data_IF_897638685863
#
_entry.id   IF_897638685863
#
_cell.length_a   1.000
_cell.length_b   1.000
_cell.length_c   1.000
_cell.angle_alpha   90.00
_cell.angle_beta   90.00
_cell.angle_gamma   90.00
#
_symmetry.space_group_name_H-M   'P 1'
#
loop_
_entity.id
_entity.type
_entity.pdbx_description
1 polymer ?
#
# COMPACT_ATOMS: atom_id res chain seq x y z
N UNK A 1 13.70 -3.77 0.10
CA UNK A 1 12.94 -3.39 1.19
C UNK A 1 13.85 -2.10 2.49
N UNK A 2 13.40 -0.79 2.29
CA UNK A 2 13.69 -0.02 3.07
C UNK A 2 12.56 0.22 4.15
N UNK A 3 13.11 -0.79 5.28
CA UNK A 3 13.09 -0.76 6.75
C UNK A 3 12.67 1.11 7.06
N UNK A 4 11.91 1.65 6.73
CA UNK A 4 11.71 3.12 7.57
C UNK A 4 11.38 2.70 8.91
N UNK A 5 12.28 3.14 10.31
CA UNK A 5 12.39 3.09 11.18
C UNK A 5 10.68 3.52 11.54
N UNK A 6 10.08 2.60 12.64
CA UNK A 6 9.02 2.74 12.98
C UNK A 6 8.71 4.05 14.03
N UNK A 7 8.49 4.91 14.04
CA UNK A 7 8.73 6.21 14.75
C UNK A 7 7.76 5.64 16.65
N UNK A 8 9.47 6.32 17.21
CA UNK A 8 8.98 5.45 19.03
C UNK A 8 7.64 5.98 19.31
N UNK A 9 6.86 5.63 19.55
CA UNK A 9 5.35 5.95 20.33
C UNK A 9 4.21 5.77 19.51
N UNK A 10 4.35 4.77 18.33
CA UNK A 10 3.13 3.93 17.33
C UNK A 10 2.64 3.10 18.43
N UNK A 11 1.16 3.15 18.39
CA UNK A 11 0.21 2.11 19.12
C UNK A 11 0.60 0.70 18.91
N UNK A 12 1.16 -0.10 19.64
CA UNK A 12 0.85 -1.99 19.62
C UNK A 12 -0.01 -2.67 17.85
N UNK A 13 -1.29 -1.93 17.64
CA UNK A 13 -1.71 -2.37 16.95
C UNK A 13 -1.31 -2.19 15.65
N UNK A 14 -1.09 -0.65 14.93
CA UNK A 14 -0.33 0.07 14.10
C UNK A 14 0.91 -0.76 13.41
N UNK A 15 2.16 -0.76 14.88
CA UNK A 15 2.97 -1.56 14.27
C UNK A 15 3.31 -3.08 14.12
N UNK A 16 1.99 -3.80 14.66
CA UNK A 16 1.74 -5.12 14.07
C UNK A 16 0.68 -5.34 12.83
N UNK A 17 0.14 -4.91 12.47
CA UNK A 17 -0.35 -4.07 11.33
C UNK A 17 0.80 -3.95 9.98
N UNK A 18 2.04 -2.81 10.81
CA UNK A 18 3.29 -2.94 9.48
C UNK A 18 3.67 -4.43 9.37
N UNK A 19 4.02 -5.38 10.41
CA UNK A 19 4.15 -6.14 10.37
C UNK A 19 3.61 -7.41 9.30
N UNK A 20 2.24 -7.24 9.92
CA UNK A 20 1.40 -8.71 8.94
C UNK A 20 1.08 -7.74 7.29
N UNK A 21 1.26 -6.62 7.06
CA UNK A 21 1.55 -6.31 5.52
C UNK A 21 2.79 -7.20 4.60
N UNK A 22 4.02 -7.00 5.70
CA UNK A 22 5.33 -7.26 5.21
C UNK A 22 4.80 -8.71 4.86
N UNK A 23 4.44 -9.47 6.06
CA UNK A 23 4.49 -10.93 5.55
C UNK A 23 3.30 -11.38 4.67
N UNK A 24 2.27 -10.64 4.43
CA UNK A 24 1.34 -11.03 3.44
C UNK A 24 2.22 -10.62 2.31
N UNK A 25 2.89 -9.62 1.69
CA UNK A 25 3.61 -9.24 0.88
C UNK A 25 4.92 -10.31 0.41
N UNK A 26 5.47 -10.92 1.35
CA UNK A 26 6.42 -12.02 1.28
C UNK A 26 6.00 -12.99 0.87
N UNK A 27 4.40 -13.59 1.08
CA UNK A 27 3.96 -14.18 0.61
C UNK A 27 3.49 -14.54 -0.92
N UNK A 28 3.33 -13.21 -0.79
CA UNK A 28 2.77 -12.44 -2.66
C UNK A 28 3.62 -13.15 -3.34
N UNK A 29 5.01 -12.07 -3.11
CA UNK A 29 6.06 -12.41 -3.73
C UNK A 29 6.64 -14.11 -4.05
N UNK A 30 6.56 -14.82 -3.12
CA UNK A 30 7.13 -15.84 -3.10
C UNK A 30 6.06 -16.53 -4.10
N UNK A 31 4.41 -16.53 -3.82
CA UNK A 31 4.17 -17.18 -5.00
C UNK A 31 3.60 -16.74 -5.95
N UNK A 32 3.74 -15.52 -6.20
CA UNK A 32 3.95 -14.93 -7.48
C UNK A 32 5.77 -15.47 -8.50
N UNK A 33 6.50 -15.71 -7.84
CA UNK A 33 7.61 -16.51 -8.94
C UNK A 33 7.21 -18.42 -9.10
N UNK A 34 6.06 -18.78 -8.38
CA UNK A 34 5.88 -20.04 -8.87
C UNK A 34 4.53 -19.81 -9.77
N UNK A 35 3.61 -18.92 -9.59
CA UNK A 35 3.09 -18.44 -10.59
C UNK A 35 3.68 -18.80 -12.04
N UNK A 36 4.92 -17.52 -12.12
CA UNK A 36 5.37 -17.41 -13.19
C UNK A 36 6.31 -18.51 -14.00
N UNK A 37 6.61 -19.04 -12.72
CA UNK A 37 7.26 -20.40 -13.02
C UNK A 37 5.97 -21.63 -13.87
N UNK A 38 4.81 -21.43 -13.32
CA UNK A 38 3.91 -22.01 -14.05
C UNK A 38 3.14 -21.74 -15.41
N UNK A 39 3.63 -20.28 -15.86
CA UNK A 39 3.33 -19.60 -17.22
C UNK A 39 4.21 -20.11 -17.67
N UNK A 40 5.73 -20.62 -17.70
CA UNK A 40 6.65 -20.52 -18.48
C UNK A 40 6.34 -22.32 -18.95
N UNK A 41 5.20 -22.62 -18.53
CA UNK A 41 5.32 -23.73 -18.75
C UNK A 41 6.34 -25.45 -18.39
N UNK A 42 7.25 -24.93 -17.60
CA UNK A 42 7.71 -26.13 -16.97
C UNK A 42 6.53 -27.00 -15.83
N UNK A 43 5.61 -26.14 -15.40
CA UNK A 43 4.91 -27.19 -14.05
C UNK A 43 3.82 -27.17 -15.02
N UNK A 44 3.58 -28.62 -15.30
CA UNK A 44 2.29 -29.28 -16.16
C UNK A 44 1.25 -29.21 -15.07
N UNK A 45 1.00 -28.91 -14.16
CA UNK A 45 -0.57 -29.05 -13.36
C UNK A 45 -1.26 -27.35 -13.23
N UNK A 46 -1.63 -27.04 -14.65
CA UNK A 46 -2.72 -25.62 -14.29
C UNK A 46 -3.27 -25.51 -13.13
N UNK A 47 -4.74 -26.22 -12.94
CA UNK A 47 -5.18 -25.89 -11.59
C UNK A 47 -4.75 -26.04 -10.36
N UNK A 48 -3.15 -25.93 -10.49
CA UNK A 48 -2.35 -25.69 -9.16
C UNK A 48 -1.77 -23.90 -9.18
N UNK A 49 -1.69 -23.95 -10.73
CA UNK A 49 -1.28 -22.88 -11.15
C UNK A 49 -2.17 -21.47 -10.65
N UNK A 50 -2.95 -22.16 -11.06
CA UNK A 50 -4.21 -21.11 -11.39
C UNK A 50 -4.80 -20.74 -9.80
N UNK A 51 -5.08 -21.85 -8.75
CA UNK A 51 -5.30 -21.91 -7.38
C UNK A 51 -3.99 -21.03 -6.64
N UNK A 52 -2.61 -21.33 -6.87
CA UNK A 52 -1.99 -20.50 -6.16
C UNK A 52 -1.67 -18.88 -6.62
N UNK A 53 -2.22 -18.75 -8.09
CA UNK A 53 -2.50 -17.41 -8.53
C UNK A 53 -3.52 -16.66 -7.60
N UNK A 54 -4.80 -17.62 -7.63
CA UNK A 54 -5.86 -16.60 -6.81
C UNK A 54 -5.26 -16.75 -5.37
N UNK A 55 -4.69 -16.94 -4.68
CA UNK A 55 -4.45 -17.02 -3.59
C UNK A 55 -2.93 -16.22 -3.27
N UNK A 56 -2.27 -16.04 -4.27
CA UNK A 56 -0.92 -15.15 -4.34
C UNK A 56 -2.19 -13.57 -4.36
N UNK A 57 -2.98 -13.35 -5.01
CA UNK A 57 -4.00 -12.26 -5.36
C UNK A 57 -4.63 -11.86 -3.95
N UNK A 58 -5.20 -12.78 -3.47
CA UNK A 58 -5.60 -12.67 -2.25
C UNK A 58 -4.68 -11.95 -0.71
N UNK A 59 -3.54 -12.76 -1.23
CA UNK A 59 -2.52 -11.78 -0.13
C UNK A 59 -1.75 -10.85 -0.67
N UNK A 60 -2.42 -10.53 -1.46
CA UNK A 60 -1.55 -9.06 -1.99
C UNK A 60 -2.85 -8.34 -1.88
N UNK A 61 -4.17 -8.55 -2.01
CA UNK A 61 -5.16 -7.70 -1.46
C UNK A 61 -5.14 -7.22 -0.11
N UNK A 62 -4.88 -8.03 0.45
CA UNK A 62 -4.68 -8.20 2.32
C UNK A 62 -3.56 -7.02 3.08
N UNK A 63 -2.73 -7.23 2.15
CA UNK A 63 -1.66 -6.58 1.89
C UNK A 63 -1.82 -4.66 1.95
N UNK A 64 -2.50 -4.57 0.81
CA UNK A 64 -3.03 -3.55 0.12
C UNK A 64 -4.38 -2.88 1.32
N UNK A 65 -5.06 -3.48 2.12
CA UNK A 65 -5.96 -3.28 3.19
C UNK A 65 -5.10 -2.92 4.26
N UNK A 66 -3.51 -4.28 4.93
CA UNK A 66 -3.47 -3.47 5.78
C UNK A 66 -2.36 -2.15 5.83
N UNK A 67 -2.30 -1.81 4.31
CA UNK A 67 -1.21 -0.49 4.10
C UNK A 67 -2.40 0.52 4.04
N UNK A 68 -3.54 0.25 3.25
CA UNK A 68 -4.67 1.41 3.88
C UNK A 68 -4.78 1.79 5.09
N UNK A 69 -5.24 0.71 6.36
CA UNK A 69 -5.05 0.73 7.46
C UNK A 69 -3.86 1.84 8.28
N UNK A 70 -2.68 1.53 7.72
CA UNK A 70 -1.58 1.94 8.63
C UNK A 70 -1.35 3.28 8.35
N UNK A 71 -1.40 3.60 6.54
CA UNK A 71 -1.80 5.20 6.49
C UNK A 71 -2.38 5.80 6.73
N UNK A 72 -3.66 5.25 6.79
CA UNK A 72 -5.03 6.38 7.25
C UNK A 72 -4.22 6.78 9.23
N UNK A 73 -3.42 5.72 9.75
CA UNK A 73 -3.23 6.01 11.40
C UNK A 73 -2.19 6.59 11.34
N UNK A 74 -1.62 6.81 10.44
CA UNK A 74 0.14 7.64 10.36
C UNK A 74 -0.29 9.20 9.71
N UNK A 75 -1.40 9.39 8.56
CA UNK A 75 -1.82 10.25 8.56
C UNK A 75 -2.56 11.20 9.70
N UNK A 76 -3.19 10.39 10.39
CA UNK A 76 -3.88 10.70 11.24
C UNK A 76 -3.50 11.43 12.55
N UNK A 77 -2.75 11.04 13.08
CA UNK A 77 -1.34 11.19 13.97
C UNK A 77 -0.56 12.52 13.47
N UNK A 78 0.26 12.04 12.26
CA UNK A 78 0.61 13.42 11.73
C UNK A 78 0.07 14.67 11.52
N UNK A 79 -1.56 14.78 11.16
CA UNK A 79 -2.08 15.89 11.08
C UNK A 79 -2.29 16.22 12.27
N UNK A 80 -2.95 15.54 13.55
CA UNK A 80 -2.74 16.07 14.92
C UNK A 80 -1.47 16.70 15.56
N UNK A 81 -0.50 15.84 15.31
CA UNK A 81 0.93 16.68 15.33
C UNK A 81 0.83 17.85 14.64
N UNK A 82 0.81 18.26 13.67
CA UNK A 82 1.20 19.49 12.46
C UNK A 82 0.13 20.34 13.57
N UNK A 83 -0.97 20.06 13.91
CA UNK A 83 -2.42 21.24 14.36
C UNK A 83 -2.01 21.57 15.88
N UNK A 84 -1.40 20.65 16.45
CA UNK A 84 -0.71 21.01 17.64
C UNK A 84 0.91 22.12 17.57
N UNK A 85 1.42 22.20 16.92
CA UNK A 85 2.25 22.79 16.46
C UNK A 85 2.13 24.19 15.75
N UNK A 86 1.09 24.53 15.27
CA UNK A 86 0.55 25.33 14.51
C UNK A 86 -0.15 26.17 15.94
N UNK A 87 -0.49 25.13 16.66
CA UNK A 87 -1.17 26.47 18.21
C UNK A 87 -0.18 26.59 19.02
N UNK A 88 1.47 25.84 19.52
CA UNK A 88 1.98 25.99 19.81
C UNK A 88 3.11 27.40 19.63
N UNK A 89 3.21 27.59 18.34
CA UNK A 89 4.30 28.54 17.93
C UNK A 89 3.54 29.48 16.88
N UNK A 90 3.01 30.31 17.62
CA UNK A 90 3.04 31.82 17.04
C UNK A 90 4.13 32.92 16.66
N UNK A 91 4.99 32.57 17.07
CA UNK A 91 5.99 33.62 16.91
C UNK A 91 7.55 33.25 16.55
N UNK A 92 7.79 32.40 16.25
CA UNK A 92 8.96 31.90 15.33
C UNK A 92 8.73 31.35 13.64
N UNK A 93 9.14 32.17 12.98
CA UNK A 93 8.90 32.17 11.41
C UNK A 93 9.61 30.72 10.58
N UNK A 94 11.03 30.84 10.82
CA UNK A 94 12.43 30.44 9.95
C UNK A 94 12.47 29.04 10.08
N UNK A 95 12.25 28.49 11.96
CA UNK A 95 13.26 27.16 11.74
C UNK A 95 11.39 26.61 11.53
N UNK A 96 10.63 26.92 11.74
CA UNK A 96 8.83 26.47 11.15
C UNK A 96 8.70 25.95 9.86
N UNK A 97 9.10 27.06 9.10
CA UNK A 97 8.93 26.87 7.13
C UNK A 97 9.50 25.37 7.25
N UNK A 98 11.24 24.69 7.51
CA UNK A 98 11.78 23.72 6.80
C UNK A 98 10.94 22.77 7.52
N UNK A 99 10.74 22.66 8.80
CA UNK A 99 10.27 21.62 10.08
C UNK A 99 8.64 21.42 9.32
N UNK A 100 7.82 22.15 9.12
CA UNK A 100 6.60 22.25 8.30
C UNK A 100 6.55 21.43 6.96
N UNK A 101 7.45 22.19 6.08
CA UNK A 101 7.70 21.89 4.82
C UNK A 101 8.35 20.09 4.42
N UNK A 102 9.27 19.85 5.63
CA UNK A 102 9.34 18.47 5.69
C UNK A 102 8.01 17.43 6.44
N UNK A 103 7.00 17.97 6.81
CA UNK A 103 6.33 17.07 7.78
C UNK A 103 5.19 16.83 6.83
N UNK A 104 4.89 18.06 5.89
CA UNK A 104 4.07 18.03 4.78
C UNK A 104 4.48 17.20 3.62
N UNK A 105 5.34 17.19 3.33
CA UNK A 105 6.26 16.88 2.12
C UNK A 105 6.23 14.85 2.70
N UNK A 106 5.97 14.74 4.09
CA UNK A 106 6.37 13.04 4.53
C UNK A 106 4.59 13.13 4.60
N UNK A 107 3.61 13.93 4.36
CA UNK A 107 2.44 13.78 4.42
C UNK A 107 1.40 13.45 3.23
N UNK A 108 1.90 14.26 2.18
CA UNK A 108 1.62 14.12 1.21
C UNK A 108 2.16 12.27 0.20
N UNK A 109 3.35 12.01 0.55
CA UNK A 109 4.15 10.73 0.23
C UNK A 109 3.40 9.70 0.72
N UNK A 110 3.11 9.97 2.14
CA UNK A 110 2.11 8.78 2.62
C UNK A 110 0.14 9.18 1.85
N UNK A 111 -0.14 10.31 1.61
CA UNK A 111 -1.30 10.49 1.19
C UNK A 111 -1.35 9.51 -0.40
N UNK A 112 -0.39 9.77 -0.88
CA UNK A 112 0.03 9.04 -2.14
C UNK A 112 0.11 7.50 -2.10
N UNK A 113 0.59 7.22 -0.80
CA UNK A 113 0.97 5.86 -1.13
C UNK A 113 -0.51 5.16 -0.91
N UNK A 114 -1.03 6.32 0.22
CA UNK A 114 -2.82 5.60 0.47
C UNK A 114 -3.53 5.34 -0.83
N UNK A 115 -3.40 6.51 -1.67
CA UNK A 115 -4.04 6.38 -2.78
C UNK A 115 -3.91 5.26 -3.49
N UNK A 116 -2.95 5.35 -3.71
CA UNK A 116 -1.77 3.95 -4.20
C UNK A 116 -2.45 2.53 -3.94
N UNK A 117 -2.60 2.27 -2.74
CA UNK A 117 -3.04 1.19 -1.37
C UNK A 117 -4.80 0.75 -2.29
N UNK A 118 -5.33 2.07 -2.20
CA UNK A 118 -6.79 2.10 -2.44
C UNK A 118 -6.91 1.63 -3.85
N UNK A 119 -6.25 2.44 -4.74
CA UNK A 119 -5.80 1.89 -6.00
C UNK A 119 -5.50 0.08 -6.33
N UNK A 120 -4.93 -0.44 -5.84
CA UNK A 120 -4.52 -1.62 -5.93
C UNK A 120 -5.23 -2.40 -5.50
N UNK A 121 -6.20 -2.40 -4.63
CA UNK A 121 -7.28 -3.06 -3.54
C UNK A 121 -8.74 -3.16 -4.66
N UNK A 122 -8.70 -1.86 -5.32
CA UNK A 122 -9.84 -2.40 -6.72
C UNK A 122 -9.25 -3.24 -7.90
N UNK A 123 -7.88 -2.79 -8.21
CA UNK A 123 -7.18 -3.82 -8.98
C UNK A 123 -7.24 -5.24 -8.75
N UNK A 124 -7.50 -5.42 -7.41
CA UNK A 124 -6.98 -6.89 -7.10
C UNK A 124 -8.21 -7.16 -7.23
N UNK A 125 -9.32 -6.48 -6.53
CA UNK A 125 -10.70 -7.19 -6.75
C UNK A 125 -11.10 -7.29 -8.41
N UNK A 126 -11.02 -6.81 -9.37
CA UNK A 126 -10.66 -6.97 -10.63
C UNK A 126 -10.45 -7.88 -11.28
N UNK A 127 -9.16 -8.03 -10.73
CA UNK A 127 -8.40 -9.47 -11.31
C UNK A 127 -8.76 -10.54 -10.99
N UNK A 128 -9.36 -10.87 -9.53
CA UNK A 128 -10.24 -11.73 -8.81
C UNK A 128 -11.39 -12.47 -9.07
N UNK A 129 -11.78 -10.99 -9.88
CA UNK A 129 -13.06 -11.51 -10.61
C UNK A 129 -14.39 -11.44 -9.78
N UNK A 130 -14.19 -10.61 -8.38
CA UNK A 130 -15.07 -10.91 -7.09
C UNK A 130 -16.56 -9.94 -7.74
N UNK A 131 -16.37 -9.29 -8.16
CA UNK A 131 -17.18 -8.49 -8.96
C UNK A 131 -17.31 -7.81 -9.86
N UNK A 132 -17.74 -8.73 -11.17
CA UNK A 132 -17.62 -8.37 -12.79
C UNK A 132 -18.63 -7.55 -13.17
N UNK A 133 -19.43 -7.09 -12.30
CA UNK A 133 -20.58 -6.09 -12.95
C UNK A 133 -20.44 -4.62 -12.45
N UNK A 134 -18.97 -4.95 -11.54
CA UNK A 134 -18.98 -3.07 -11.06
C UNK A 134 -17.88 -3.10 -11.52
N UNK A 135 -16.59 -4.05 -11.76
CA UNK A 135 -15.12 -3.89 -12.22
C UNK A 135 -15.08 -4.52 -13.30
N UNK A 136 -15.33 -3.58 -14.49
CA UNK A 136 -15.07 -4.43 -15.79
C UNK A 136 -13.35 -4.42 -16.21
N UNK A 137 -13.11 -5.45 -17.17
CA UNK A 137 -11.17 -5.54 -17.17
C UNK A 137 -10.75 -4.67 -17.67
N UNK A 138 -11.60 -4.22 -18.28
CA UNK A 138 -10.71 -2.08 -18.95
C UNK A 138 -10.49 -1.41 -17.76
N UNK A 139 -11.60 -1.20 -16.67
CA UNK A 139 -11.45 -0.28 -15.59
C UNK A 139 -10.28 -0.79 -14.91
N UNK A 140 -10.16 -2.71 -14.65
CA UNK A 140 -8.96 -2.89 -14.27
C UNK A 140 -7.46 -2.61 -14.50
N UNK A 141 -7.37 -2.64 -16.05
CA UNK A 141 -6.58 -2.30 -16.36
C UNK A 141 -5.89 -0.58 -16.82
N UNK A 142 -6.90 0.13 -16.82
CA UNK A 142 -6.42 1.55 -16.68
C UNK A 142 -6.44 2.03 -15.37
N UNK A 143 -6.94 0.98 -14.42
CA UNK A 143 -6.29 1.52 -13.01
C UNK A 143 -5.32 1.26 -12.53
N UNK A 144 -4.77 -0.03 -13.28
CA UNK A 144 -3.72 -0.82 -12.83
C UNK A 144 -2.24 0.16 -13.80
N UNK A 145 -2.42 0.44 -14.97
CA UNK A 145 -1.79 1.56 -15.41
C UNK A 145 -1.48 2.84 -14.80
N UNK A 146 -2.48 3.25 -14.48
CA UNK A 146 -2.41 4.56 -13.43
C UNK A 146 -1.59 4.32 -12.17
N UNK A 147 -1.80 2.75 -11.43
CA UNK A 147 -0.99 3.00 -10.09
C UNK A 147 0.68 2.44 -10.61
N UNK A 148 0.63 2.24 -11.63
CA UNK A 148 2.23 2.08 -12.46
C UNK A 148 2.96 3.50 -12.68
N UNK A 149 2.27 4.29 -13.37
CA UNK A 149 2.26 5.69 -13.34
C UNK A 149 2.87 6.57 -12.10
N UNK A 150 1.96 6.42 -11.41
CA UNK A 150 2.39 6.80 -10.07
C UNK A 150 3.76 6.11 -9.09
N UNK A 151 3.75 5.15 -9.24
CA UNK A 151 5.20 4.51 -9.19
C UNK A 151 6.02 4.62 -9.44
N UNK A 152 6.24 5.19 -10.84
CA UNK A 152 7.15 5.83 -11.70
C UNK A 152 7.92 7.06 -11.24
N UNK A 153 6.56 7.73 -10.80
CA UNK A 153 6.78 9.51 -10.39
C UNK A 153 7.01 9.36 -8.97
N UNK A 154 6.67 8.46 -8.04
CA UNK A 154 6.90 8.59 -6.60
C UNK A 154 8.60 7.98 -6.20
#
# INVERSE_FOLDING_TARGET
MRATPVPKGTPLPLALLGKSKNALLSTFLFLDQIVWLGRSGIYKNKERTELLGRISLFCWLGSSVCTTAVEIGEIGRLSSSMKKMEKEFKGDEKHHDEVYRAKLQKSNDRTLALVKSSIDIVVAIGLLQLAPKTVTPRVTGALGFTTSLISCYQ
#
